data_IF_585593122631
#
_entry.id   IF_585593122631
#
_cell.length_a   1.000
_cell.length_b   1.000
_cell.length_c   1.000
_cell.angle_alpha   90.00
_cell.angle_beta   90.00
_cell.angle_gamma   90.00
#
_symmetry.space_group_name_H-M   'P 1'
#
loop_
_entity.id
_entity.type
_entity.pdbx_description
1 polymer ?
#
# COMPACT_ATOMS: atom_id res chain seq x y z
N UNK A 1 0.49 20.31 -10.15
CA UNK A 1 1.30 19.28 -9.47
C UNK A 1 0.91 18.32 -8.58
N UNK A 2 0.47 17.08 -9.08
CA UNK A 2 -0.25 15.87 -8.77
C UNK A 2 -0.08 15.63 -7.18
N UNK A 3 -1.59 16.13 -6.62
CA UNK A 3 -1.76 15.53 -5.44
C UNK A 3 -1.07 13.91 -5.38
N UNK A 4 -0.02 13.62 -4.49
CA UNK A 4 0.19 11.89 -4.57
C UNK A 4 -0.45 12.13 -2.92
N UNK A 5 -1.07 10.75 -3.56
CA UNK A 5 -1.92 9.98 -2.03
C UNK A 5 -1.12 9.70 -1.38
N UNK A 6 -1.48 9.00 -0.21
CA UNK A 6 -0.46 7.91 0.67
C UNK A 6 -0.74 6.71 0.26
N UNK A 7 -1.90 6.13 -0.63
CA UNK A 7 -1.58 4.86 -1.46
C UNK A 7 -0.69 5.40 -2.50
N UNK A 8 -0.44 5.83 -3.48
CA UNK A 8 0.79 6.26 -4.30
C UNK A 8 1.99 6.43 -3.28
N UNK A 9 2.15 7.20 -2.24
CA UNK A 9 3.30 6.63 -1.75
C UNK A 9 3.67 5.45 -0.84
N UNK A 10 2.59 4.83 -0.32
CA UNK A 10 2.64 3.10 -0.38
C UNK A 10 2.60 2.06 -1.30
N UNK A 11 2.44 2.56 -2.05
CA UNK A 11 2.88 1.59 -4.08
C UNK A 11 4.37 1.95 -4.27
N UNK A 12 4.60 3.01 -3.92
CA UNK A 12 6.26 3.72 -4.50
C UNK A 12 7.52 2.46 -3.31
N UNK A 13 6.85 2.57 -2.04
CA UNK A 13 7.66 2.26 -1.10
C UNK A 13 7.59 0.31 -1.43
N UNK A 14 6.38 0.02 -1.91
CA UNK A 14 6.56 -1.18 -1.97
C UNK A 14 7.02 -1.77 -3.10
N UNK A 15 6.80 -1.11 -4.02
CA UNK A 15 7.51 -1.11 -5.20
C UNK A 15 9.26 -1.04 -5.57
N UNK A 16 9.55 0.02 -4.90
CA UNK A 16 10.99 0.16 -4.72
C UNK A 16 11.65 -0.84 -4.04
N UNK A 17 10.81 -1.33 -2.36
CA UNK A 17 11.24 -2.57 -1.98
C UNK A 17 11.24 -3.96 -2.01
N UNK A 18 10.07 -4.12 -3.22
CA UNK A 18 9.80 -5.39 -3.62
C UNK A 18 9.84 -6.71 -2.80
N UNK A 19 9.46 -6.04 -1.51
CA UNK A 19 9.47 -7.35 -0.34
C UNK A 19 7.92 -6.81 0.25
N UNK A 20 7.29 -7.68 0.77
CA UNK A 20 6.61 -7.63 2.18
C UNK A 20 6.93 -6.89 3.12
N UNK A 21 6.61 -5.60 3.48
CA UNK A 21 6.27 -4.56 4.40
C UNK A 21 4.94 -4.19 5.17
N UNK A 22 5.33 -4.28 6.81
CA UNK A 22 4.34 -3.73 7.59
C UNK A 22 4.08 -2.30 7.59
N UNK A 23 2.94 -2.29 8.14
CA UNK A 23 2.54 -0.86 7.96
C UNK A 23 3.42 0.82 8.52
N UNK A 24 4.09 0.14 9.90
CA UNK A 24 5.16 0.58 10.23
C UNK A 24 6.46 0.95 9.65
N UNK A 25 6.96 0.08 8.74
CA UNK A 25 7.60 0.13 8.20
C UNK A 25 7.69 0.93 7.13
N UNK A 26 6.36 0.62 6.48
CA UNK A 26 5.70 1.31 5.39
C UNK A 26 5.94 3.23 5.30
N UNK A 27 5.12 3.40 6.75
CA UNK A 27 4.91 4.44 7.34
C UNK A 27 6.47 5.19 7.45
N UNK A 28 7.18 4.63 8.00
CA UNK A 28 8.51 5.37 8.43
C UNK A 28 9.07 5.36 7.02
N UNK A 29 9.06 4.41 5.89
CA UNK A 29 9.80 4.48 4.65
C UNK A 29 9.24 6.22 3.74
N UNK A 30 7.75 6.08 3.96
CA UNK A 30 7.16 7.32 3.33
C UNK A 30 8.21 8.53 3.79
N UNK A 31 8.15 8.11 5.42
CA UNK A 31 8.42 9.61 6.09
C UNK A 31 10.05 9.97 5.80
N UNK A 32 11.10 9.14 5.67
CA UNK A 32 12.56 9.25 5.52
C UNK A 32 12.39 9.57 4.46
N UNK A 33 11.39 9.14 3.28
CA UNK A 33 11.58 9.31 1.81
C UNK A 33 10.77 10.82 1.25
N UNK A 34 10.54 10.99 2.46
CA UNK A 34 9.68 12.38 2.06
C UNK A 34 8.59 12.61 1.09
N UNK A 35 8.00 10.91 0.71
CA UNK A 35 6.89 10.79 -0.23
C UNK A 35 5.91 11.14 -0.30
N UNK A 36 5.34 11.70 1.29
CA UNK A 36 4.01 12.30 1.97
C UNK A 36 4.15 12.85 3.18
N UNK A 37 3.67 14.01 3.54
CA UNK A 37 3.58 14.53 4.81
C UNK A 37 2.46 14.22 5.71
N UNK A 38 2.54 13.61 6.71
CA UNK A 38 1.36 12.86 7.70
C UNK A 38 0.97 14.71 8.65
N UNK A 39 -0.25 15.35 8.15
CA UNK A 39 -0.56 16.09 9.32
C UNK A 39 -1.28 15.52 10.05
N UNK A 40 -0.89 14.07 10.48
CA UNK A 40 -1.55 13.33 11.94
C UNK A 40 -0.83 13.07 13.14
N UNK A 41 -1.09 13.10 14.11
CA UNK A 41 -0.70 12.08 15.03
C UNK A 41 -0.18 11.04 14.77
N UNK A 42 -0.70 10.20 14.30
CA UNK A 42 -1.01 8.91 13.81
C UNK A 42 -1.11 8.30 12.47
N UNK A 43 0.19 8.70 11.74
CA UNK A 43 0.59 8.42 10.39
C UNK A 43 -0.17 7.12 10.08
N UNK A 44 0.42 6.07 10.92
CA UNK A 44 0.21 4.41 10.92
C UNK A 44 -1.53 4.05 10.60
N UNK A 45 -2.48 5.20 11.30
CA UNK A 45 -3.46 4.69 11.19
C UNK A 45 -4.08 5.02 9.71
N UNK A 46 -3.44 6.13 9.18
CA UNK A 46 -3.81 6.74 7.83
C UNK A 46 -3.66 5.98 6.90
N UNK A 47 -2.26 5.37 6.97
CA UNK A 47 -1.17 4.16 5.99
C UNK A 47 -2.34 2.98 6.00
N UNK A 48 -2.86 2.29 7.10
CA UNK A 48 -3.64 1.31 7.18
C UNK A 48 -4.85 1.49 6.43
N UNK A 49 -5.48 2.59 7.08
CA UNK A 49 -6.87 2.88 6.44
C UNK A 49 -6.94 2.89 4.80
N UNK A 50 -5.65 3.76 3.93
CA UNK A 50 -6.06 3.59 2.90
C UNK A 50 -5.47 2.33 2.35
N UNK A 51 -4.30 1.48 3.13
CA UNK A 51 -4.25 0.24 2.45
C UNK A 51 -5.38 -1.05 2.69
N UNK A 52 -6.28 -1.12 3.75
CA UNK A 52 -7.17 -1.44 3.67
C UNK A 52 -8.69 -1.25 2.92
N UNK A 53 -8.91 0.21 2.58
CA UNK A 53 -9.67 0.54 1.34
C UNK A 53 -9.06 -0.12 0.33
N UNK A 54 -8.05 -0.20 -0.44
CA UNK A 54 -7.66 -0.79 -1.47
C UNK A 54 -7.16 -2.49 -1.66
N UNK A 55 -7.18 -2.63 -0.27
CA UNK A 55 -6.81 -3.95 0.08
C UNK A 55 -7.72 -4.98 -0.31
N UNK A 56 -7.44 -6.25 -0.83
CA UNK A 56 -8.73 -7.19 -1.61
C UNK A 56 -9.62 -7.61 -0.53
N UNK A 57 -10.66 -7.03 -0.73
CA UNK A 57 -12.13 -7.55 0.61
C UNK A 57 -13.06 -6.68 0.99
N UNK A 58 -12.95 -5.33 0.72
CA UNK A 58 -14.04 -4.00 0.99
C UNK A 58 -14.73 -3.85 -0.61
N UNK A 59 -16.09 -5.03 -0.81
CA UNK A 59 -16.62 -4.93 -2.05
C UNK A 59 -17.31 -3.58 -2.31
N UNK A 60 -16.98 -2.77 -4.23
CA UNK A 60 -18.04 -2.08 -4.50
C UNK A 60 -18.01 -3.20 -6.04
N UNK A 61 -18.71 -3.43 -6.31
CA UNK A 61 -19.31 -4.21 -8.11
C UNK A 61 -19.03 -3.19 -8.94
N UNK A 62 -17.97 -1.93 -8.59
CA UNK A 62 -18.03 -0.80 -9.86
C UNK A 62 -16.35 -0.50 -10.49
N UNK A 63 -16.31 -1.27 -11.39
CA UNK A 63 -15.39 -1.10 -12.26
C UNK A 63 -14.18 -0.76 -12.12
N UNK A 64 -13.23 -1.80 -12.91
CA UNK A 64 -11.57 -1.40 -13.16
C UNK A 64 -10.98 -1.34 -12.30
N UNK A 65 -11.41 -1.36 -10.54
CA UNK A 65 -10.22 -1.32 -9.88
C UNK A 65 -8.64 -2.23 -9.61
N UNK A 66 -7.89 -2.15 -10.41
CA UNK A 66 -6.30 -2.93 -9.96
C UNK A 66 -6.41 -3.07 -8.63
N UNK A 67 -6.32 -4.64 -8.25
CA UNK A 67 -5.72 -5.18 -7.26
C UNK A 67 -4.50 -4.41 -7.10
N UNK A 68 -4.25 -3.17 -6.27
CA UNK A 68 -2.61 -3.07 -5.90
C UNK A 68 -1.75 -3.93 -4.49
N UNK A 69 -3.50 -4.09 -3.54
CA UNK A 69 -2.24 -4.63 -2.10
C UNK A 69 -2.84 -6.04 -1.58
N UNK A 70 -1.91 -6.80 -1.13
CA UNK A 70 -2.31 -8.18 -0.19
C UNK A 70 -2.32 -8.03 1.36
N UNK A 71 -2.53 -8.21 2.00
CA UNK A 71 -2.33 -8.61 2.90
C UNK A 71 -1.72 -9.93 3.12
N UNK A 72 -0.35 -10.15 4.27
CA UNK A 72 -0.14 -11.85 4.25
C UNK A 72 -1.03 -11.84 5.96
N UNK A 73 -0.93 -13.50 5.75
CA UNK A 73 -1.37 -14.01 7.34
C UNK A 73 -0.42 -13.36 8.35
N UNK A 74 1.05 -12.94 8.30
CA UNK A 74 2.15 -12.34 8.99
C UNK A 74 1.65 -11.02 9.64
N UNK A 75 0.73 -10.38 9.20
CA UNK A 75 0.32 -9.10 9.05
C UNK A 75 1.04 -7.73 8.42
N UNK A 76 1.77 -8.44 7.37
CA UNK A 76 2.80 -7.59 6.35
C UNK A 76 1.59 -7.27 5.10
N UNK A 77 2.14 -6.58 4.85
CA UNK A 77 1.60 -5.96 3.14
C UNK A 77 2.66 -5.80 1.85
N UNK A 78 1.91 -6.82 0.71
CA UNK A 78 2.66 -6.99 -0.23
C UNK A 78 1.78 -6.12 -1.53
N UNK A 79 2.74 -5.89 -2.93
CA UNK A 79 2.06 -5.49 -4.31
C UNK A 79 1.64 -6.80 -4.45
N UNK A 80 0.46 -6.64 -5.14
CA UNK A 80 0.11 -7.87 -5.72
C UNK A 80 -0.15 -7.21 -7.42
N UNK A 81 1.14 -6.91 -7.94
CA UNK A 81 1.22 -7.01 -9.65
C UNK A 81 0.66 -8.33 -10.15
N UNK A 82 0.12 -7.82 -11.64
CA UNK A 82 -0.85 -8.83 -11.85
C UNK A 82 0.30 -9.91 -12.57
N UNK A 83 1.81 -10.07 -12.31
CA UNK A 83 2.29 -10.91 -12.73
C UNK A 83 2.11 -12.23 -11.57
N UNK A 84 0.87 -12.86 -11.92
CA UNK A 84 1.17 -14.43 -11.41
C UNK A 84 1.94 -14.92 -12.73
N UNK A 85 3.25 -15.53 -12.50
CA UNK A 85 3.94 -16.40 -13.03
C UNK A 85 3.67 -18.14 -12.69
N UNK A 86 2.09 -18.02 -13.27
CA UNK A 86 1.73 -19.56 -13.05
C UNK A 86 2.96 -20.05 -13.66
N UNK A 87 4.06 -21.05 -13.42
CA UNK A 87 4.99 -21.82 -13.58
C UNK A 87 4.58 -23.45 -13.51
N UNK A 88 3.61 -23.79 -13.62
CA UNK A 88 3.76 -25.27 -13.93
C UNK A 88 4.48 -26.25 -14.07
#
# INVERSE_FOLDING_TARGET
MERRTVAQAVIEVLQAAKQPMTVADITQTILNKDLYTFNTKEPRNIVRGAIERRCEGLTRKDLATQKCFKKLPDGRYTLVSDRETYSN
#
